data_IF_357657500775
#
_entry.id   IF_357657500775
#
_cell.length_a   1.000
_cell.length_b   1.000
_cell.length_c   1.000
_cell.angle_alpha   90.00
_cell.angle_beta   90.00
_cell.angle_gamma   90.00
#
_symmetry.space_group_name_H-M   'P 1'
#
loop_
_entity.id
_entity.type
_entity.pdbx_description
1 polymer ?
#
# COMPACT_ATOMS: atom_id res chain seq x y z
N UNK A 1 -11.76 -5.25 11.92
CA UNK A 1 -11.50 -4.07 11.58
C UNK A 1 -11.54 -3.12 10.27
N UNK A 2 -10.59 -3.91 9.24
CA UNK A 2 -10.72 -3.25 7.49
C UNK A 2 -12.28 -3.52 6.92
N UNK A 3 -12.90 -5.17 7.46
CA UNK A 3 -14.09 -4.89 6.93
C UNK A 3 -14.87 -3.93 7.21
N UNK A 4 -15.12 -3.68 8.53
CA UNK A 4 -16.10 -2.29 8.40
C UNK A 4 -15.71 -0.75 8.34
N UNK A 5 -14.31 -0.33 8.19
CA UNK A 5 -13.91 1.04 7.91
C UNK A 5 -13.44 1.36 6.66
N UNK A 6 -13.02 0.28 5.74
CA UNK A 6 -12.86 0.03 4.64
C UNK A 6 -14.03 0.35 3.62
N UNK A 7 -13.91 1.98 3.41
CA UNK A 7 -14.51 2.45 2.14
C UNK A 7 -14.07 3.57 1.06
N UNK A 8 -14.97 3.15 -0.01
CA UNK A 8 -14.42 3.89 -1.10
C UNK A 8 -13.86 5.32 -0.93
N UNK A 9 -14.54 6.05 0.14
CA UNK A 9 -14.35 7.45 0.37
C UNK A 9 -12.92 7.53 1.19
N UNK A 10 -12.82 6.78 2.02
CA UNK A 10 -11.58 6.74 2.88
C UNK A 10 -10.93 5.02 2.83
N UNK A 11 -10.09 4.69 1.46
CA UNK A 11 -9.56 3.33 2.23
C UNK A 11 -8.79 3.57 2.86
N UNK A 12 -8.59 1.97 3.56
CA UNK A 12 -7.47 1.68 4.10
C UNK A 12 -6.43 1.41 3.14
N UNK A 13 -4.79 1.58 3.23
CA UNK A 13 -3.57 0.67 2.48
C UNK A 13 -2.69 0.32 3.45
N UNK A 14 -2.54 -0.77 2.62
CA UNK A 14 -1.57 -2.10 3.69
C UNK A 14 -0.16 -2.06 3.56
N UNK A 15 0.63 -1.48 4.49
CA UNK A 15 2.19 -1.33 4.05
C UNK A 15 2.81 -2.78 4.47
N UNK A 16 3.62 -3.51 3.71
CA UNK A 16 4.47 -4.62 4.88
C UNK A 16 5.37 -3.80 4.76
N UNK A 17 5.90 -4.29 6.35
CA UNK A 17 6.91 -3.68 7.20
C UNK A 17 8.05 -4.63 7.54
N UNK A 18 8.53 -5.50 6.98
CA UNK A 18 9.39 -6.42 7.63
C UNK A 18 10.75 -6.02 6.94
N UNK A 19 10.81 -5.32 5.73
CA UNK A 19 12.02 -4.44 5.59
C UNK A 19 11.55 -2.66 5.62
N UNK A 20 11.87 -2.17 6.88
CA UNK A 20 11.37 -0.99 7.38
C UNK A 20 11.62 0.08 6.51
N UNK A 21 12.91 -0.51 6.07
CA UNK A 21 13.90 0.85 5.16
C UNK A 21 12.13 1.69 4.18
N UNK A 22 12.32 -0.08 3.17
CA UNK A 22 11.95 -0.15 2.03
C UNK A 22 10.08 0.40 2.60
N UNK A 23 9.38 -0.07 3.34
CA UNK A 23 7.95 0.20 3.97
C UNK A 23 8.34 1.97 4.48
N UNK A 24 9.04 2.68 4.54
CA UNK A 24 8.80 3.76 5.05
C UNK A 24 8.70 4.61 3.45
N UNK A 25 9.84 4.22 2.72
CA UNK A 25 9.82 4.77 1.44
C UNK A 25 8.68 4.72 0.74
N UNK A 26 7.98 3.83 0.70
CA UNK A 26 6.72 3.55 -0.22
C UNK A 26 5.54 3.93 0.44
N UNK A 27 5.40 3.75 1.95
CA UNK A 27 4.70 4.72 2.30
C UNK A 27 4.48 6.19 1.76
N UNK A 28 6.03 7.16 1.51
CA UNK A 28 5.90 8.27 1.57
C UNK A 28 5.36 8.48 0.40
N UNK A 29 5.98 7.45 -0.57
CA UNK A 29 5.33 7.52 -2.39
C UNK A 29 3.93 7.51 -2.30
N UNK A 30 3.43 6.12 -1.87
CA UNK A 30 1.89 6.37 -1.86
C UNK A 30 1.33 7.54 -1.96
N UNK A 31 1.20 8.07 -0.82
CA UNK A 31 0.72 9.47 -0.51
C UNK A 31 1.09 10.63 -1.55
N UNK A 32 2.63 10.29 -1.55
CA UNK A 32 2.98 11.80 -2.85
C UNK A 32 1.93 11.21 -4.13
N UNK A 33 2.30 10.00 -4.58
CA UNK A 33 1.85 9.92 -6.30
C UNK A 33 0.29 10.32 -6.04
N UNK A 34 -0.68 9.82 -4.95
CA UNK A 34 -1.72 9.81 -4.98
C UNK A 34 -2.39 11.69 -5.21
N UNK A 35 -1.20 12.69 -4.88
CA UNK A 35 -1.69 14.47 -4.59
C UNK A 35 -1.08 14.73 -5.74
N UNK A 36 -1.78 15.97 -6.51
CA UNK A 36 -1.27 16.96 -6.78
C UNK A 36 -1.07 18.17 -6.85
N UNK A 37 -0.22 18.30 -7.11
CA UNK A 37 1.13 19.42 -6.12
C UNK A 37 1.59 19.77 -7.09
N UNK A 38 1.92 21.16 -7.54
CA UNK A 38 2.73 21.79 -8.14
C UNK A 38 4.54 21.44 -7.72
N UNK A 39 5.24 21.45 -8.95
CA UNK A 39 6.77 21.02 -8.95
C UNK A 39 7.08 19.16 -8.14
N UNK A 40 6.13 18.54 -8.53
CA UNK A 40 5.95 17.39 -8.38
C UNK A 40 6.95 16.88 -9.26
N UNK A 41 8.12 16.05 -9.13
CA UNK A 41 9.04 15.19 -9.77
C UNK A 41 7.99 14.12 -9.75
N UNK A 42 7.96 13.34 -11.67
CA UNK A 42 7.28 12.08 -11.94
C UNK A 42 8.17 10.77 -11.37
N UNK A 43 9.93 11.44 -11.25
CA UNK A 43 10.84 10.35 -10.84
C UNK A 43 10.90 9.85 -9.43
N UNK A 44 10.68 10.33 -8.78
CA UNK A 44 10.26 10.68 -7.30
C UNK A 44 9.48 9.77 -6.80
N UNK A 45 8.06 11.30 -7.13
CA UNK A 45 6.79 10.50 -6.62
C UNK A 45 5.98 9.62 -7.36
N UNK A 46 6.89 8.44 -8.00
CA UNK A 46 6.15 7.64 -8.85
C UNK A 46 5.12 6.35 -7.96
N UNK A 47 4.38 5.85 -8.43
CA UNK A 47 4.02 5.03 -7.73
C UNK A 47 4.74 3.91 -6.51
N UNK A 48 3.86 3.60 -5.75
CA UNK A 48 4.62 2.71 -4.85
C UNK A 48 4.45 1.17 -5.13
N UNK A 49 5.62 0.38 -4.73
CA UNK A 49 5.51 -0.46 -5.12
C UNK A 49 4.73 -2.10 -4.72
N UNK A 50 3.90 -2.26 -5.34
CA UNK A 50 2.80 -3.31 -5.23
C UNK A 50 2.96 -4.62 -4.43
N UNK A 51 4.30 -4.92 -4.29
CA UNK A 51 4.57 -5.87 -3.31
C UNK A 51 4.41 -5.34 -2.25
N UNK A 52 5.04 -4.18 -1.69
CA UNK A 52 4.91 -3.77 -0.47
C UNK A 52 3.67 -3.06 0.01
N UNK A 53 2.84 -2.59 -0.83
CA UNK A 53 1.57 -1.09 -0.23
C UNK A 53 0.53 -2.00 -1.27
N UNK A 54 -0.59 -2.30 -1.10
CA UNK A 54 -1.73 -2.51 -1.27
C UNK A 54 -3.28 -2.56 -0.52
N UNK A 55 -4.27 -2.87 -1.47
CA UNK A 55 -5.41 -2.98 -0.79
C UNK A 55 -5.66 -4.42 0.19
N UNK A 56 -6.05 -4.17 1.26
CA UNK A 56 -6.40 -4.80 2.73
C UNK A 56 -7.07 -6.25 1.90
N UNK A 57 -8.18 -6.02 1.21
CA UNK A 57 -9.39 -6.84 0.78
C UNK A 57 -8.40 -7.73 -0.40
N UNK A 58 -7.26 -7.08 -0.89
CA UNK A 58 -6.49 -8.45 -1.92
C UNK A 58 -5.50 -8.93 -0.89
N UNK A 59 -4.91 -8.38 -0.18
CA UNK A 59 -4.17 -8.67 0.85
C UNK A 59 -4.41 -10.20 1.89
N UNK A 60 -5.55 -9.88 2.54
CA UNK A 60 -6.26 -10.61 3.27
C UNK A 60 -6.56 -12.48 2.57
N UNK A 61 -7.12 -11.69 1.06
CA UNK A 61 -7.05 -13.71 0.16
C UNK A 61 -5.89 -14.15 0.02
N UNK A 62 -4.81 -13.06 0.12
CA UNK A 62 -3.46 -13.67 -0.42
C UNK A 62 -2.45 -14.44 0.96
N UNK A 63 -2.75 -14.28 2.28
CA UNK A 63 -2.38 -14.92 3.26
C UNK A 63 -3.40 -16.18 3.44
N UNK A 64 -4.53 -16.57 2.75
CA UNK A 64 -5.15 -17.69 3.11
C UNK A 64 -4.49 -18.71 2.09
N UNK A 65 -4.01 -18.38 1.15
CA UNK A 65 -2.95 -18.67 0.08
C UNK A 65 -1.76 -19.60 0.07
N UNK A 66 -0.95 -18.79 1.58
CA UNK A 66 0.28 -19.20 1.58
C UNK A 66 -0.10 -20.11 2.78
N UNK A 67 -0.90 -19.94 3.87
CA UNK A 67 -1.36 -21.58 4.79
C UNK A 67 -2.20 -22.78 4.02
N UNK A 68 -2.44 -22.59 3.17
CA UNK A 68 -2.78 -23.95 2.71
C UNK A 68 -1.55 -24.63 1.88
N UNK A 69 -0.01 -24.09 2.21
CA UNK A 69 0.73 -24.70 0.95
C UNK A 69 1.50 -25.78 2.23
N UNK A 70 1.16 -25.88 3.24
CA UNK A 70 1.55 -27.14 4.38
C UNK A 70 0.40 -28.45 4.60
#
# INVERSE_FOLDING_TARGET
>A
MFFHTHTGDAPWTVVKSDDKKRARLNCIRHFLSHLDYPGKDPRVAHAADPLIVGDPTAMLTGEERDTLRF
#
